data_IF_191562187431
#
_entry.id   IF_191562187431
#
_cell.length_a   1.000
_cell.length_b   1.000
_cell.length_c   1.000
_cell.angle_alpha   90.00
_cell.angle_beta   90.00
_cell.angle_gamma   90.00
#
_symmetry.space_group_name_H-M   'P 1'
#
loop_
_entity.id
_entity.type
_entity.pdbx_description
1 polymer ?
#
# COMPACT_ATOMS: atom_id res chain seq x y z
N UNK A 1 9.78 3.35 11.50
CA UNK A 1 9.69 3.25 10.29
C UNK A 1 9.60 1.68 9.41
N UNK A 2 11.34 1.30 8.93
CA UNK A 2 11.29 0.18 8.07
C UNK A 2 10.42 -1.08 9.07
N UNK A 3 10.85 -1.18 10.99
CA UNK A 3 10.35 -2.37 11.37
C UNK A 3 8.49 -2.59 10.94
N UNK A 4 8.03 -1.67 10.81
CA UNK A 4 6.34 -1.18 10.73
C UNK A 4 6.34 -1.67 9.11
N UNK A 5 6.68 -1.46 8.44
CA UNK A 5 6.36 -1.78 6.97
C UNK A 5 7.07 -3.75 6.75
N UNK A 6 8.32 -3.83 7.39
CA UNK A 6 8.28 -5.35 7.21
C UNK A 6 7.49 -6.20 7.80
N UNK A 7 6.78 -5.33 9.02
CA UNK A 7 5.87 -6.18 10.32
C UNK A 7 4.59 -6.20 9.36
N UNK A 8 4.16 -4.93 8.78
CA UNK A 8 2.54 -4.75 7.96
C UNK A 8 3.00 -5.67 6.57
N UNK A 9 4.18 -5.36 5.72
CA UNK A 9 3.99 -6.37 4.94
C UNK A 9 4.32 -8.19 4.94
N UNK A 10 4.53 -8.56 5.91
CA UNK A 10 4.74 -10.15 6.84
C UNK A 10 3.45 -10.35 6.75
N UNK A 11 2.42 -9.06 7.72
CA UNK A 11 1.33 -9.41 8.16
C UNK A 11 0.09 -9.60 6.88
N UNK A 12 0.37 -8.52 5.81
CA UNK A 12 -0.68 -8.63 4.62
C UNK A 12 -0.20 -9.51 3.95
N UNK A 13 0.74 -10.20 3.78
CA UNK A 13 1.33 -11.73 2.85
C UNK A 13 0.46 -12.36 3.44
N UNK A 14 -0.28 -13.03 4.76
CA UNK A 14 -1.37 -13.73 4.60
C UNK A 14 -2.84 -13.47 4.46
N UNK A 15 -2.88 -12.51 4.21
CA UNK A 15 -4.29 -11.71 3.75
C UNK A 15 -4.78 -11.75 1.57
N UNK A 16 -3.74 -12.21 1.57
CA UNK A 16 -3.32 -12.49 -0.05
C UNK A 16 -4.06 -13.71 -0.56
N UNK A 17 -4.98 -14.48 0.10
CA UNK A 17 -4.96 -15.88 -0.22
C UNK A 17 -7.10 -15.21 -0.19
N UNK A 18 -7.82 -15.59 -0.92
CA UNK A 18 -9.38 -15.52 -1.46
C UNK A 18 -10.36 -15.97 0.18
N UNK A 19 -10.46 -14.97 1.18
CA UNK A 19 -11.24 -15.58 1.93
C UNK A 19 -12.52 -15.96 1.41
N UNK A 20 -12.68 -17.23 0.94
CA UNK A 20 -14.32 -16.91 0.61
C UNK A 20 -15.33 -16.98 1.64
N UNK A 21 -15.85 -16.03 1.62
CA UNK A 21 -16.94 -15.99 3.00
C UNK A 21 -18.08 -16.91 2.93
N UNK A 22 -17.76 -18.33 3.68
CA UNK A 22 -19.07 -19.14 3.70
C UNK A 22 -20.53 -18.65 3.81
N UNK A 23 -20.98 -17.74 4.64
CA UNK A 23 -21.80 -17.35 5.58
C UNK A 23 -22.72 -16.44 4.43
N UNK A 24 -22.33 -15.43 3.64
CA UNK A 24 -23.22 -14.95 2.35
C UNK A 24 -22.95 -15.90 1.12
N UNK A 25 -23.99 -15.98 1.12
CA UNK A 25 -24.60 -16.62 -0.24
C UNK A 25 -25.31 -15.54 -1.56
N UNK A 26 -24.38 -15.75 -2.77
CA UNK A 26 -25.39 -14.74 -3.72
C UNK A 26 -26.75 -15.26 -4.08
N UNK A 27 -27.93 -14.37 -5.04
CA UNK A 27 -28.82 -15.10 -5.64
C UNK A 27 -28.29 -16.11 -6.68
N UNK A 28 -27.54 -16.83 -7.17
CA UNK A 28 -27.34 -17.97 -7.75
C UNK A 28 -26.46 -19.01 -7.22
N UNK A 29 -26.03 -18.99 -5.72
CA UNK A 29 -25.66 -19.81 -5.26
C UNK A 29 -24.13 -20.19 -4.83
N UNK A 30 -23.47 -19.43 -5.37
CA UNK A 30 -22.20 -19.43 -5.03
C UNK A 30 -21.48 -17.88 -4.34
N UNK A 31 -20.75 -18.20 -3.37
CA UNK A 31 -19.84 -17.18 -2.40
C UNK A 31 -19.93 -16.15 -2.69
N UNK A 32 -19.80 -15.18 -2.01
CA UNK A 32 -19.27 -13.32 -2.55
C UNK A 32 -17.43 -13.63 -2.31
N UNK A 33 -17.15 -13.64 -3.73
CA UNK A 33 -15.65 -13.45 -3.90
C UNK A 33 -15.56 -11.93 -4.38
N UNK A 34 -14.60 -11.32 -3.38
CA UNK A 34 -13.83 -10.06 -3.02
C UNK A 34 -12.91 -10.00 -4.03
N UNK A 35 -12.00 -9.59 -4.78
CA UNK A 35 -11.20 -9.08 -5.13
C UNK A 35 -10.33 -8.66 -4.25
N UNK A 36 -8.70 -8.78 -3.10
CA UNK A 36 -8.61 -7.92 -2.46
C UNK A 36 -7.58 -7.09 -3.58
N UNK A 37 -7.90 -5.48 -3.00
CA UNK A 37 -7.52 -4.50 -4.16
C UNK A 37 -6.77 -3.64 -2.80
N UNK A 38 -6.50 -4.15 -2.02
CA UNK A 38 -5.64 -4.04 -0.63
C UNK A 38 -3.83 -3.44 -0.85
N UNK A 39 -3.15 -4.70 -1.60
CA UNK A 39 -1.82 -4.69 -1.64
C UNK A 39 -1.10 -3.76 -2.23
N UNK A 40 -1.91 -3.03 -3.07
CA UNK A 40 -1.38 -1.89 -4.44
C UNK A 40 -1.75 -0.61 -3.44
N UNK A 41 -2.56 -0.44 -2.43
CA UNK A 41 -3.16 0.86 -1.56
C UNK A 41 -1.80 0.92 -0.63
N UNK A 42 -1.41 -0.52 0.09
CA UNK A 42 -0.88 -0.83 1.15
C UNK A 42 1.12 -0.21 1.04
N UNK A 43 1.32 -0.64 -0.96
CA UNK A 43 2.80 -0.14 -1.47
C UNK A 43 2.87 1.07 -1.66
N UNK A 44 1.59 1.86 -1.96
CA UNK A 44 1.52 2.93 -1.86
C UNK A 44 1.82 3.78 -0.35
N UNK A 45 1.44 3.51 0.41
CA UNK A 45 1.54 4.08 1.59
C UNK A 45 2.81 3.56 2.05
N UNK A 46 3.67 2.62 1.76
CA UNK A 46 5.05 2.90 1.94
C UNK A 46 5.96 3.52 1.54
N UNK A 47 5.97 3.30 0.03
CA UNK A 47 6.73 4.28 -0.34
C UNK A 47 6.46 6.08 -0.04
N UNK A 48 4.90 6.27 0.14
CA UNK A 48 4.66 7.82 0.89
C UNK A 48 5.17 7.95 2.21
N UNK A 49 5.52 6.86 2.75
CA UNK A 49 6.35 7.14 3.99
C UNK A 49 7.88 7.03 4.09
N UNK A 50 8.34 6.45 3.35
CA UNK A 50 9.67 6.41 2.77
C UNK A 50 9.97 7.77 1.77
N UNK A 51 9.52 8.46 1.20
CA UNK A 51 9.92 9.60 0.49
C UNK A 51 9.47 10.93 1.38
N UNK A 52 8.68 10.46 2.64
CA UNK A 52 8.54 11.77 3.26
C UNK A 52 10.00 11.86 4.44
N UNK A 53 10.73 10.76 4.44
CA UNK A 53 11.46 10.45 5.46
C UNK A 53 12.84 11.00 4.40
N UNK A 54 12.85 10.34 3.16
CA UNK A 54 13.95 10.91 2.48
C UNK A 54 13.80 12.53 2.13
N UNK A 55 12.83 13.19 2.24
CA UNK A 55 12.99 14.79 2.58
C UNK A 55 13.63 15.44 3.51
N UNK A 56 13.27 14.70 4.21
CA UNK A 56 13.76 14.88 5.82
C UNK A 56 15.59 14.98 5.93
N UNK A 57 16.03 14.06 5.34
CA UNK A 57 17.07 13.55 5.55
C UNK A 57 18.05 14.47 4.64
N UNK A 58 17.43 14.62 3.55
CA UNK A 58 18.17 15.62 1.73
C UNK A 58 19.12 16.50 2.52
N UNK A 59 20.18 16.43 2.34
CA UNK A 59 21.52 17.23 2.62
C UNK A 59 21.94 18.05 1.36
N UNK A 60 20.53 18.15 0.25
CA UNK A 60 20.93 19.28 -1.00
C UNK A 60 19.85 19.66 -1.84
N UNK A 61 19.56 20.11 -2.64
CA UNK A 61 18.69 21.07 -3.30
C UNK A 61 18.15 19.97 -4.29
N UNK A 62 19.36 18.92 -4.64
CA UNK A 62 18.80 18.08 -5.76
C UNK A 62 18.45 16.74 -5.23
N UNK A 63 18.74 16.69 -4.17
CA UNK A 63 18.02 15.28 -3.21
C UNK A 63 16.17 15.82 -3.06
N UNK A 64 16.50 16.63 -2.41
CA UNK A 64 15.26 17.36 -2.14
C UNK A 64 13.95 17.20 -3.02
N UNK A 65 14.16 17.96 -4.30
CA UNK A 65 13.92 17.86 -5.89
C UNK A 65 13.24 16.43 -6.39
N UNK A 66 14.12 15.37 -5.55
CA UNK A 66 13.68 13.91 -6.54
C UNK A 66 12.59 13.29 -5.56
N UNK A 67 13.05 13.29 -4.47
CA UNK A 67 12.15 13.17 -3.39
C UNK A 67 10.16 14.32 -3.06
N UNK A 68 10.85 15.34 -3.60
CA UNK A 68 9.50 15.64 -3.61
C UNK A 68 8.67 15.40 -5.22
N UNK A 69 9.34 14.79 -6.21
CA UNK A 69 8.43 14.28 -7.06
C UNK A 69 7.63 13.24 -6.60
N UNK A 70 8.87 12.44 -6.19
CA UNK A 70 8.30 11.01 -5.50
C UNK A 70 7.11 11.19 -4.59
N UNK A 71 7.00 12.32 -3.78
CA UNK A 71 5.58 12.33 -3.18
C UNK A 71 4.60 12.58 -3.70
N UNK A 72 4.65 13.36 -4.87
CA UNK A 72 4.12 13.62 -5.96
C UNK A 72 3.28 12.17 -6.84
N UNK A 73 4.61 11.56 -7.23
CA UNK A 73 3.69 10.37 -7.40
C UNK A 73 3.28 9.15 -6.54
N UNK A 74 3.57 9.21 -5.72
CA UNK A 74 2.58 8.54 -4.37
C UNK A 74 1.35 8.64 -4.11
N UNK A 75 1.08 10.51 -3.91
CA UNK A 75 -0.16 10.61 -4.11
C UNK A 75 -1.03 10.75 -5.21
N UNK A 76 -0.27 10.53 -6.20
CA UNK A 76 -1.30 9.83 -7.19
C UNK A 76 -1.61 8.40 -7.38
N UNK A 77 -0.93 7.73 -7.38
CA UNK A 77 -1.09 5.83 -6.81
C UNK A 77 -2.53 5.71 -5.48
N UNK A 78 -1.88 6.91 -4.47
CA UNK A 78 -3.00 6.74 -2.85
C UNK A 78 -4.35 7.21 -3.98
N UNK A 79 -4.49 8.04 -4.42
CA UNK A 79 -6.35 8.33 -5.21
C UNK A 79 -6.91 7.48 -6.08
N UNK A 80 -5.90 7.27 -7.18
CA UNK A 80 -6.31 6.24 -8.32
C UNK A 80 -6.54 4.95 -7.76
#
# INVERSE_FOLDING_TARGET
ATCIHVYAAGYMHDELHDVTDSEVQLATGEPLHREGRFPRFFQALSLFCFSMLGIVIAGNLAMVFIFWELVGICSWFLIG
#
